data_IF_371379899061
#
_entry.id   IF_371379899061
#
_cell.length_a   1.000
_cell.length_b   1.000
_cell.length_c   1.000
_cell.angle_alpha   90.00
_cell.angle_beta   90.00
_cell.angle_gamma   90.00
#
_symmetry.space_group_name_H-M   'P 1'
#
loop_
_entity.id
_entity.type
_entity.pdbx_description
1 polymer ?
#
# COMPACT_ATOMS: atom_id res chain seq x y z
N UNK A 1 27.17 20.33 14.05
CA UNK A 1 26.64 19.05 14.28
C UNK A 1 26.52 18.31 15.68
N UNK A 2 26.56 18.97 16.61
CA UNK A 2 26.79 18.64 18.12
C UNK A 2 25.44 18.68 18.59
N UNK A 3 25.22 20.27 18.25
CA UNK A 3 24.14 20.81 19.04
C UNK A 3 22.65 20.54 18.56
N UNK A 4 22.57 19.70 17.55
CA UNK A 4 21.15 19.18 17.35
C UNK A 4 21.05 17.63 18.25
N UNK A 5 21.73 16.57 18.16
CA UNK A 5 21.92 15.49 19.08
C UNK A 5 21.67 15.42 19.79
N UNK A 6 22.38 17.00 20.59
CA UNK A 6 21.98 17.00 22.17
C UNK A 6 20.63 17.57 22.34
N UNK A 7 20.02 18.01 21.97
CA UNK A 7 18.43 19.00 22.21
C UNK A 7 17.61 17.06 21.88
N UNK A 8 17.48 16.78 21.21
CA UNK A 8 17.03 15.24 21.02
C UNK A 8 16.67 14.10 21.81
N UNK A 9 18.37 14.04 22.66
CA UNK A 9 18.61 13.48 23.87
C UNK A 9 17.54 13.85 25.05
N UNK A 10 17.80 15.29 25.29
CA UNK A 10 17.24 15.89 26.18
C UNK A 10 15.67 15.49 26.27
N UNK A 11 15.19 16.08 25.29
CA UNK A 11 13.61 15.31 25.11
C UNK A 11 13.50 14.15 24.66
N UNK A 12 14.44 13.29 24.24
CA UNK A 12 13.99 11.62 24.62
C UNK A 12 13.83 11.40 26.75
N UNK A 13 14.56 11.45 27.28
CA UNK A 13 14.72 11.76 28.59
C UNK A 13 13.44 12.50 29.52
N UNK A 14 13.37 13.79 28.88
CA UNK A 14 12.23 14.50 29.52
C UNK A 14 11.01 13.65 29.57
N UNK A 15 10.16 13.00 28.36
CA UNK A 15 9.58 12.62 27.66
C UNK A 15 9.65 11.33 28.55
N UNK A 16 10.42 10.32 28.72
CA UNK A 16 10.63 9.02 29.69
C UNK A 16 10.24 9.20 31.45
N UNK A 17 11.08 10.40 31.36
CA UNK A 17 10.54 10.93 33.00
C UNK A 17 9.11 11.06 33.16
N UNK A 18 8.39 12.17 32.27
CA UNK A 18 6.93 11.72 32.54
C UNK A 18 6.08 11.22 32.47
N UNK A 19 6.57 10.28 31.28
CA UNK A 19 5.55 9.02 31.20
C UNK A 19 5.89 7.64 31.89
N UNK A 20 7.13 7.93 33.48
CA UNK A 20 7.18 6.93 33.91
C UNK A 20 8.21 5.82 33.35
N UNK A 21 8.25 5.78 32.34
CA UNK A 21 9.00 4.80 31.42
C UNK A 21 10.74 5.26 30.87
N UNK A 22 11.24 3.89 30.77
CA UNK A 22 12.88 3.82 30.13
C UNK A 22 13.58 4.07 28.65
N UNK A 23 13.93 5.11 28.72
CA UNK A 23 14.63 5.11 27.53
C UNK A 23 14.46 3.30 25.88
N UNK A 24 14.53 2.58 26.84
CA UNK A 24 14.01 0.87 26.20
C UNK A 24 12.79 0.76 25.65
N UNK A 25 12.39 1.03 26.56
CA UNK A 25 10.75 0.93 26.82
C UNK A 25 10.09 2.02 25.65
N UNK A 26 10.81 3.51 25.86
CA UNK A 26 10.34 4.05 24.75
C UNK A 26 10.55 3.53 23.25
N UNK A 27 11.86 3.31 22.84
CA UNK A 27 11.85 2.52 21.60
C UNK A 27 11.55 1.65 21.52
N UNK A 28 10.99 0.68 22.49
CA UNK A 28 10.51 -0.32 22.10
C UNK A 28 8.50 0.14 21.37
N UNK A 29 7.38 1.02 22.44
CA UNK A 29 6.85 1.49 22.26
C UNK A 29 7.00 2.53 20.66
N UNK A 30 7.67 2.72 20.75
CA UNK A 30 7.68 3.69 19.07
C UNK A 30 7.83 2.86 17.70
N UNK A 31 8.34 1.79 17.89
CA UNK A 31 8.71 0.62 17.30
C UNK A 31 7.20 -0.48 17.02
N UNK A 32 6.43 -0.38 18.25
CA UNK A 32 5.50 -1.17 17.43
C UNK A 32 4.53 0.30 16.95
N UNK A 33 4.70 1.50 17.98
CA UNK A 33 3.15 2.01 17.12
C UNK A 33 3.99 2.51 15.29
N UNK A 34 4.89 2.76 15.35
CA UNK A 34 5.13 2.51 14.20
C UNK A 34 5.31 1.41 12.87
N UNK A 35 5.43 0.02 13.54
CA UNK A 35 4.99 -1.08 12.69
C UNK A 35 3.17 -1.11 12.34
N UNK A 36 2.90 -0.86 13.35
CA UNK A 36 1.54 -0.54 12.97
C UNK A 36 1.00 0.37 12.64
N UNK A 37 1.09 1.79 11.93
CA UNK A 37 1.32 2.62 11.07
C UNK A 37 1.83 2.33 9.92
N UNK A 38 2.69 1.62 9.76
CA UNK A 38 3.01 1.00 8.11
C UNK A 38 2.01 0.13 7.78
N UNK A 39 1.55 -0.72 8.80
CA UNK A 39 0.15 -1.53 8.30
C UNK A 39 -1.16 -0.84 7.74
N UNK A 40 -1.37 0.01 8.67
CA UNK A 40 -2.66 1.00 8.32
C UNK A 40 -2.76 0.99 6.83
N UNK A 41 -0.93 2.01 6.59
CA UNK A 41 -0.55 2.71 5.24
C UNK A 41 -0.40 1.51 4.09
N UNK A 42 -0.49 0.55 4.45
CA UNK A 42 -0.50 -0.12 3.21
C UNK A 42 -1.70 -1.10 2.86
N UNK A 43 -2.29 -0.66 3.83
CA UNK A 43 -3.68 -1.46 3.81
C UNK A 43 -4.46 -0.43 3.07
N UNK A 44 -4.43 0.70 3.21
CA UNK A 44 -4.95 2.08 2.56
C UNK A 44 -4.28 2.23 1.02
N UNK A 45 -3.09 2.09 0.82
CA UNK A 45 -2.62 1.83 -0.35
C UNK A 45 -3.20 0.85 -1.33
N UNK A 46 -3.02 -0.24 -0.66
CA UNK A 46 -4.41 -1.36 -1.32
C UNK A 46 -5.25 -1.36 -2.04
N UNK A 47 -6.66 -0.21 -0.57
CA UNK A 47 -7.66 0.09 -1.21
C UNK A 47 -7.50 1.23 -1.97
N UNK A 48 -6.54 1.87 -2.31
CA UNK A 48 -6.43 3.10 -3.46
C UNK A 48 -6.22 2.46 -4.84
N UNK A 49 -5.10 1.77 -4.60
CA UNK A 49 -4.93 0.47 -5.92
C UNK A 49 -6.17 0.31 -6.40
N UNK A 50 -7.17 -0.68 -5.64
CA UNK A 50 -8.09 -1.44 -5.97
C UNK A 50 -8.90 -0.41 -6.68
N UNK A 51 -9.11 1.11 -6.03
CA UNK A 51 -10.25 1.89 -6.81
C UNK A 51 -9.59 2.21 -8.04
N UNK A 52 -8.65 2.59 -8.29
CA UNK A 52 -7.79 3.35 -9.33
C UNK A 52 -7.89 1.94 -10.48
N UNK A 53 -7.82 0.46 -10.56
CA UNK A 53 -7.88 -0.40 -11.22
C UNK A 53 -9.38 -0.61 -11.49
N UNK A 54 -10.27 -0.60 -10.47
CA UNK A 54 -11.69 -0.33 -10.93
C UNK A 54 -12.08 0.65 -11.82
N UNK A 55 -11.84 2.11 -11.78
CA UNK A 55 -12.25 3.09 -12.48
C UNK A 55 -11.91 2.84 -13.68
N UNK A 56 -10.22 2.55 -13.99
CA UNK A 56 -10.09 1.94 -15.35
C UNK A 56 -10.44 0.68 -16.09
N UNK A 57 -10.90 0.09 -15.12
CA UNK A 57 -11.28 -1.16 -16.08
C UNK A 57 -13.13 -0.67 -16.47
N UNK A 58 -13.65 -0.42 -15.73
CA UNK A 58 -15.15 0.41 -15.79
C UNK A 58 -15.27 0.81 -16.66
N UNK A 59 -14.46 1.52 -17.29
CA UNK A 59 -14.35 2.74 -18.73
C UNK A 59 -13.91 1.46 -19.55
N UNK A 60 -13.61 0.22 -19.71
CA UNK A 60 -13.41 -0.35 -20.89
C UNK A 60 -14.24 -1.67 -20.94
N UNK A 61 -14.83 -2.11 -19.87
CA UNK A 61 -15.84 -3.11 -19.66
C UNK A 61 -17.09 -2.29 -19.45
N UNK A 62 -17.63 -1.41 -19.23
CA UNK A 62 -18.79 -0.87 -19.04
C UNK A 62 -19.36 -1.39 -17.95
N UNK A 63 -19.28 -2.26 -17.41
CA UNK A 63 -20.72 -3.16 -16.12
C UNK A 63 -19.36 -3.29 -15.07
N UNK A 64 -19.82 -2.82 -13.85
CA UNK A 64 -19.45 -2.92 -12.26
C UNK A 64 -18.82 -4.75 -12.09
N UNK A 65 -20.51 -5.80 -12.60
CA UNK A 65 -19.74 -6.81 -12.57
C UNK A 65 -19.12 -7.36 -12.97
N UNK A 66 -18.92 -7.44 -14.16
CA UNK A 66 -17.84 -7.64 -15.04
C UNK A 66 -16.58 -7.21 -14.62
N UNK A 67 -16.28 -6.07 -14.26
CA UNK A 67 -15.10 -5.68 -13.67
C UNK A 67 -14.53 -6.60 -12.22
N UNK A 68 -15.81 -6.65 -11.58
CA UNK A 68 -15.38 -7.62 -10.00
C UNK A 68 -15.20 -8.80 -10.64
N UNK A 69 -15.89 -9.49 -11.31
CA UNK A 69 -15.59 -11.34 -11.76
C UNK A 69 -13.91 -11.00 -12.31
N UNK A 70 -14.19 -10.16 -13.67
CA UNK A 70 -12.33 -9.88 -13.91
C UNK A 70 -11.23 -9.66 -12.94
N UNK A 71 -11.41 -8.85 -12.33
CA UNK A 71 -10.77 -8.60 -10.98
C UNK A 71 -10.34 -10.00 -10.08
N UNK A 72 -10.96 -11.19 -10.08
CA UNK A 72 -10.87 -12.17 -9.27
C UNK A 72 -10.61 -13.41 -10.48
N UNK A 73 -10.58 -13.42 -11.42
CA UNK A 73 -9.97 -14.37 -12.81
C UNK A 73 -8.50 -14.06 -12.85
N UNK A 74 -7.86 -15.30 -12.56
CA UNK A 74 -6.41 -15.34 -13.41
C UNK A 74 -6.37 -15.45 -14.57
N UNK A 75 -4.92 -14.13 -14.80
CA UNK A 75 -4.77 -14.06 -15.98
C UNK A 75 -3.50 -13.90 -16.77
N UNK A 76 -3.09 -14.89 -17.89
CA UNK A 76 -1.95 -15.24 -18.23
C UNK A 76 -1.10 -14.00 -18.44
N UNK A 77 -1.53 -13.20 -18.70
CA UNK A 77 -0.41 -12.25 -19.00
C UNK A 77 0.10 -11.04 -17.60
N UNK A 78 -0.88 -11.77 -16.15
CA UNK A 78 0.11 -11.28 -15.06
C UNK A 78 0.50 -12.98 -14.56
N UNK A 79 1.00 -13.65 -15.33
CA UNK A 79 1.82 -14.53 -15.04
C UNK A 79 0.97 -15.65 -13.92
N UNK A 80 -0.54 -16.09 -14.56
CA UNK A 80 -1.66 -16.56 -13.87
C UNK A 80 -2.07 -16.02 -12.48
N UNK A 81 -1.68 -15.00 -11.84
CA UNK A 81 -1.87 -14.00 -10.73
C UNK A 81 -3.35 -13.25 -11.27
N UNK A 82 -4.26 -13.01 -10.05
CA UNK A 82 -5.34 -12.64 -10.37
C UNK A 82 -5.25 -10.96 -10.42
N UNK A 83 -5.88 -9.93 -11.09
CA UNK A 83 -5.61 -8.54 -11.19
C UNK A 83 -6.00 -8.16 -9.23
N UNK A 84 -6.25 -8.72 -8.71
CA UNK A 84 -6.49 -8.15 -7.75
C UNK A 84 -5.24 -8.45 -6.44
N UNK A 85 -4.71 -9.88 -6.53
CA UNK A 85 -3.86 -10.35 -6.34
C UNK A 85 -2.17 -9.34 -6.21
N UNK A 86 -2.44 -8.49 -7.31
CA UNK A 86 -1.04 -7.38 -7.61
C UNK A 86 -1.30 -6.15 -7.12
N UNK A 87 -2.85 -5.73 -6.40
CA UNK A 87 -3.31 -4.43 -6.42
C UNK A 87 -2.53 -4.12 -4.57
N UNK A 88 -1.53 -4.74 -4.09
CA UNK A 88 -0.76 -4.40 -3.03
C UNK A 88 0.49 -3.71 -3.19
N UNK A 89 0.56 -3.30 -4.31
CA UNK A 89 2.05 -2.27 -5.03
C UNK A 89 1.61 -1.86 -5.47
N UNK A 90 2.48 -0.56 -5.79
CA UNK A 90 2.30 0.52 -7.53
C UNK A 90 2.81 -0.46 -8.49
N UNK A 91 3.89 -0.93 -8.58
CA UNK A 91 4.31 -2.02 -9.51
C UNK A 91 3.06 -3.06 -10.27
N UNK A 92 2.53 -3.28 -9.04
CA UNK A 92 1.25 -4.55 -9.74
C UNK A 92 0.04 -3.57 -9.94
N UNK A 93 -0.20 -2.25 -9.63
CA UNK A 93 -1.35 -1.52 -9.75
C UNK A 93 -1.10 -1.18 -11.40
N UNK A 94 0.23 -0.34 -11.71
CA UNK A 94 1.14 -0.52 -13.27
C UNK A 94 0.94 -1.52 -14.10
N UNK A 95 0.78 -3.05 -14.21
CA UNK A 95 0.68 -4.08 -14.43
C UNK A 95 -0.54 -4.31 -15.26
N UNK A 96 -1.76 -4.05 -13.83
CA UNK A 96 -2.98 -4.20 -14.16
C UNK A 96 -3.19 -2.93 -14.71
N UNK A 97 -3.49 -1.56 -15.10
CA UNK A 97 -3.50 -0.36 -16.17
C UNK A 97 -2.99 -1.13 -17.20
N UNK A 98 -2.11 -1.28 -17.66
CA UNK A 98 -1.64 -2.01 -18.66
C UNK A 98 -2.15 -2.90 -19.41
N UNK A 99 -2.63 -3.70 -18.74
CA UNK A 99 -3.48 -4.52 -19.18
C UNK A 99 -4.54 -4.52 -19.82
N UNK A 100 -5.02 -3.59 -18.52
CA UNK A 100 -6.61 -2.93 -19.06
C UNK A 100 -6.68 -2.07 -20.38
N UNK A 101 -5.42 -1.49 -20.63
CA UNK A 101 -5.42 -0.65 -21.78
C UNK A 101 -4.88 -1.59 -23.01
N UNK A 102 -3.90 -2.67 -22.81
CA UNK A 102 -3.87 -3.69 -23.55
C UNK A 102 -5.21 -4.28 -24.25
N UNK A 103 -6.62 -4.55 -23.52
CA UNK A 103 -7.86 -4.96 -24.09
C UNK A 103 -8.47 -3.95 -24.32
N UNK A 104 -8.51 -2.61 -23.81
CA UNK A 104 -9.27 -1.43 -24.66
C UNK A 104 -8.85 -1.72 -26.22
N UNK A 105 -7.73 -1.60 -26.62
CA UNK A 105 -6.93 -1.91 -27.93
C UNK A 105 -7.01 -3.08 -28.23
N UNK A 106 -8.01 -4.03 -27.97
CA UNK A 106 -7.48 -5.50 -28.59
C UNK A 106 -6.18 -5.96 -29.14
N UNK A 107 -5.41 -5.38 -27.86
CA UNK A 107 -4.21 -6.20 -28.22
C UNK A 107 -3.82 -7.51 -27.05
N UNK A 108 -3.99 -8.53 -27.62
CA UNK A 108 -4.50 -9.71 -27.26
C UNK A 108 -2.32 -10.36 -26.87
N UNK A 109 -2.00 -10.35 -25.66
CA UNK A 109 -0.59 -10.98 -25.42
C UNK A 109 -0.85 -12.06 -24.50
#
# INVERSE_FOLDING_TARGET
>A
MLYLKSKSKYATRSICRVLNMTEATLAADISVIKSQLETEIAKYQSEIYLRQAKIHALDVFGNSDTVQNWLQEQNPALDGATPADLLNSAAGLERVIDLVNAIRHGVFM
#
